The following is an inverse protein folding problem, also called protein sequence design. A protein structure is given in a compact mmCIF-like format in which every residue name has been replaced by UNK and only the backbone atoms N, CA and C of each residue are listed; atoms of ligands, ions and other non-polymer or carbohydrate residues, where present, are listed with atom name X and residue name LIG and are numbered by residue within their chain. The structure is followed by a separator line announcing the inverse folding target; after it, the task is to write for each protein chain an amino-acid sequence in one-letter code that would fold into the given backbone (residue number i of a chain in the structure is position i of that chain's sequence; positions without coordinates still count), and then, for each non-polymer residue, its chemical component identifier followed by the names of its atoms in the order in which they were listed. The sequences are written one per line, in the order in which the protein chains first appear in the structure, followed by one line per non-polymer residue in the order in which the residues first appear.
data_IF_269396167854
#
_entry.id   IF_269396167854
#
_cell.length_a   1.000
_cell.length_b   1.000
_cell.length_c   1.000
_cell.angle_alpha   90.00
_cell.angle_beta   90.00
_cell.angle_gamma   90.00
#
_symmetry.space_group_name_H-M   'P 1'
#
loop_
_entity.id
_entity.type
_entity.pdbx_description
1 polymer ?
#
# COMPACT_ATOMS: atom_id res chain seq x y z
N UNK A 1 11.62 -16.44 7.94
CA UNK A 1 11.53 -15.66 6.63
C UNK A 1 10.39 -15.38 6.44
N UNK A 2 10.19 -14.13 6.15
CA UNK A 2 8.82 -13.41 6.06
C UNK A 2 8.34 -13.17 4.54
N UNK A 3 7.08 -14.17 4.18
CA UNK A 3 6.59 -14.40 2.80
C UNK A 3 5.62 -13.20 2.35
N UNK A 4 6.25 -12.24 1.87
CA UNK A 4 5.20 -10.80 1.24
C UNK A 4 4.17 -11.95 -0.10
N UNK A 5 4.58 -12.48 -0.65
CA UNK A 5 3.25 -13.51 -1.91
C UNK A 5 1.96 -13.92 -1.14
N UNK A 6 1.88 -13.39 0.34
CA UNK A 6 1.04 -14.30 1.04
C UNK A 6 0.61 -12.89 1.60
N UNK A 7 0.37 -11.65 1.10
CA UNK A 7 -0.18 -10.53 1.40
C UNK A 7 -0.50 -9.84 0.10
N UNK A 8 -2.05 -10.12 0.32
CA UNK A 8 -2.66 -9.27 -0.06
C UNK A 8 -2.72 -7.63 -0.53
N UNK A 9 -2.17 -7.13 -1.07
CA UNK A 9 -2.22 -5.26 -1.01
C UNK A 9 -3.59 -5.26 -2.05
N UNK A 10 -3.91 -3.65 -1.32
CA UNK A 10 -5.13 -3.44 -1.94
C UNK A 10 -4.76 -2.37 -2.92
N UNK A 11 -5.11 -2.64 -4.30
CA UNK A 11 -4.69 -2.04 -6.08
C UNK A 11 -5.19 -1.60 -5.84
N UNK A 12 -6.50 -1.10 -5.73
CA UNK A 12 -7.72 -0.71 -6.15
C UNK A 12 -7.58 0.61 -6.77
N UNK A 13 -7.11 1.75 -6.01
CA UNK A 13 -6.16 2.97 -6.10
C UNK A 13 -5.58 2.72 -7.40
N UNK A 14 -4.72 2.23 -7.90
CA UNK A 14 -3.64 2.04 -8.61
C UNK A 14 -4.18 1.22 -10.38
N UNK A 15 -5.66 0.95 -10.24
CA UNK A 15 -5.68 0.21 -11.60
C UNK A 15 -6.35 1.05 -12.73
N UNK A 16 -6.25 0.69 -13.92
CA UNK A 16 -6.15 1.42 -14.48
C UNK A 16 -7.43 2.96 -15.00
N UNK A 17 -8.23 2.29 -14.35
CA UNK A 17 -10.00 3.18 -14.44
C UNK A 17 -9.65 4.22 -13.48
N UNK A 18 -8.50 3.90 -12.30
CA UNK A 18 -8.24 4.88 -11.00
C UNK A 18 -7.15 5.69 -11.47
N UNK A 19 -6.42 5.57 -12.36
CA UNK A 19 -4.99 5.96 -12.74
C UNK A 19 -5.39 7.63 -12.80
N UNK A 20 -6.34 8.25 -13.45
CA UNK A 20 -6.53 9.33 -14.06
C UNK A 20 -6.58 10.12 -12.75
N UNK A 21 -6.41 9.33 -11.41
CA UNK A 21 -6.96 10.27 -10.06
C UNK A 21 -5.03 10.53 -9.28
N UNK A 22 -4.19 9.87 -10.59
CA UNK A 22 -2.73 9.75 -9.63
C UNK A 22 -2.02 10.82 -10.15
N UNK A 23 -1.55 11.26 -9.31
CA UNK A 23 -0.81 12.82 -9.46
C UNK A 23 1.21 11.78 -10.06
N UNK A 24 2.31 12.78 -10.47
CA UNK A 24 3.13 11.94 -11.68
C UNK A 24 4.08 10.74 -10.00
N UNK A 25 3.56 11.24 -9.35
CA UNK A 25 4.20 10.27 -7.83
C UNK A 25 3.35 9.11 -7.68
N UNK A 26 2.23 8.73 -8.64
CA UNK A 26 1.61 7.62 -8.41
C UNK A 26 0.89 7.51 -6.77
N UNK A 27 0.36 9.07 -6.34
CA UNK A 27 -0.30 9.72 -5.13
C UNK A 27 -2.27 9.71 -5.36
N UNK A 28 -2.80 9.02 -4.90
CA UNK A 28 -3.84 10.15 -5.65
C UNK A 28 -4.07 11.72 -5.24
N UNK A 29 -4.64 11.78 -6.40
CA UNK A 29 -5.12 13.30 -5.56
C UNK A 29 -5.86 13.38 -5.05
N UNK A 30 -5.73 15.22 -4.41
CA UNK A 30 -7.26 15.75 -3.34
C UNK A 30 -8.63 15.61 -3.57
N UNK A 31 -8.91 15.43 -4.79
CA UNK A 31 -10.27 15.45 -5.58
C UNK A 31 -10.48 14.22 -6.16
N UNK A 32 -9.51 12.98 -5.70
CA UNK A 32 -9.47 11.72 -5.82
C UNK A 32 -11.12 11.06 -5.36
N UNK A 33 -11.87 10.17 -6.06
CA UNK A 33 -13.05 9.47 -5.34
C UNK A 33 -12.54 8.83 -4.28
N UNK A 34 -13.42 8.78 -2.97
CA UNK A 34 -13.07 8.27 -1.16
C UNK A 34 -13.00 6.97 -1.48
N UNK A 35 -13.36 5.82 -2.58
CA UNK A 35 -12.94 4.79 -2.83
C UNK A 35 -11.23 5.04 -3.08
N UNK A 36 -11.05 5.64 -3.87
CA UNK A 36 -9.91 5.69 -4.30
C UNK A 36 -8.77 5.63 -3.25
N UNK A 37 -9.06 6.61 -2.30
CA UNK A 37 -8.35 7.64 -1.70
C UNK A 37 -8.59 6.04 -0.04
N UNK A 38 -9.39 5.81 0.21
CA UNK A 38 -9.69 4.92 1.48
C UNK A 38 -9.12 3.16 0.92
N UNK A 39 -8.80 2.61 -0.61
CA UNK A 39 -8.01 2.09 -0.90
C UNK A 39 -6.76 2.57 -0.93
N UNK A 40 -6.01 3.31 -1.21
CA UNK A 40 -4.58 3.81 -0.97
C UNK A 40 -4.22 3.84 0.29
N UNK A 41 -5.30 4.31 1.30
CA UNK A 41 -4.89 4.31 2.73
C UNK A 41 -4.84 2.86 3.50
N UNK A 42 -5.83 2.00 2.93
CA UNK A 42 -5.10 0.37 3.24
C UNK A 42 -4.07 -0.09 2.52
N UNK A 43 -3.77 0.30 1.22
CA UNK A 43 -2.16 -0.29 0.76
C UNK A 43 -1.01 0.58 1.89
N UNK A 44 -1.16 1.49 1.85
CA UNK A 44 -0.37 2.12 2.98
C UNK A 44 -0.11 1.34 4.70
N UNK A 45 -0.94 1.40 4.93
CA UNK A 45 -1.15 0.36 6.30
C UNK A 45 -0.46 -0.74 6.16
N UNK A 46 -1.10 -1.75 4.32
CA UNK A 46 -0.20 -3.11 4.86
C UNK A 46 0.98 -2.77 4.43
N UNK A 47 1.37 -1.76 3.80
CA UNK A 47 3.33 -1.93 3.97
C UNK A 47 3.88 -1.47 4.96
N UNK A 48 3.33 -0.69 5.89
CA UNK A 48 3.71 -0.44 7.01
C UNK A 48 4.11 -1.45 7.90
N UNK A 49 3.10 -2.61 7.64
CA UNK A 49 2.86 -3.67 8.60
C UNK A 49 4.15 -4.61 8.10
N UNK A 50 3.71 -4.85 7.10
CA UNK A 50 5.09 -5.54 6.16
C UNK A 50 6.18 -5.10 6.41
N UNK A 51 6.77 -3.84 6.54
CA UNK A 51 8.16 -3.59 7.21
C UNK A 51 8.03 -3.83 8.36
N UNK A 52 7.18 -3.50 9.55
CA UNK A 52 7.55 -3.84 10.88
C UNK A 52 7.45 -5.12 11.30
N UNK A 53 7.25 -5.65 10.38
CA UNK A 53 7.20 -7.67 10.68
C UNK A 53 8.62 -7.90 10.05
N UNK A 54 9.50 -7.23 9.01
CA UNK A 54 10.49 -7.53 8.85
C UNK A 54 12.05 -6.82 9.51
N UNK A 55 11.41 -6.04 10.56
CA UNK A 55 12.39 -5.41 11.20
C UNK A 55 12.25 -5.57 12.40
N UNK A 56 10.99 -6.84 13.01
CA UNK A 56 11.01 -7.37 14.11
C UNK A 56 11.96 -8.82 13.96
N UNK A 57 11.62 -9.33 12.72
CA UNK A 57 12.10 -10.24 12.40
C UNK A 57 14.10 -10.18 12.28
N UNK A 58 14.65 -8.93 11.65
CA UNK A 58 15.78 -8.97 11.75
C UNK A 58 16.48 -8.70 12.79
N UNK A 59 15.59 -7.63 13.97
CA UNK A 59 16.17 -7.76 14.88
C UNK A 59 16.05 -8.78 16.20
N UNK A 60 15.32 -9.92 16.10
CA UNK A 60 15.13 -10.97 16.83
C UNK A 60 16.75 -11.90 16.23
N UNK A 61 16.92 -11.93 14.84
CA UNK A 61 18.12 -13.02 14.91
C UNK A 61 19.10 -11.93 15.04
N UNK A 62 19.56 -10.68 15.48
CA UNK A 62 20.76 -10.77 16.50
C UNK A 62 20.80 -10.79 17.78
#
# INVERSE_FOLDING_TARGET
MYDFSKIKFDTFWRESQNRIYLDDMYEPLPNAPKDVIDSYNRYKDQISQAKRNISKSVFKSI
#
